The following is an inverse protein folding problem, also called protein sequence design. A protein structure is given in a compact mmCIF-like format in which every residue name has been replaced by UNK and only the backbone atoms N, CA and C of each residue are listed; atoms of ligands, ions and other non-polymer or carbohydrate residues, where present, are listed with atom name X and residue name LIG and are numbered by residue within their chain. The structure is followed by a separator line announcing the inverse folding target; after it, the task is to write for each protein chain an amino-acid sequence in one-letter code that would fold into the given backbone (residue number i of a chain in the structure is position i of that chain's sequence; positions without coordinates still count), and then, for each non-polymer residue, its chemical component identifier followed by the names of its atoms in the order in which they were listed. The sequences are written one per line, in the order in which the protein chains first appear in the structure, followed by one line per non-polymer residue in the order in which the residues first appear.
data_IF_379828082034
#
_entry.id   IF_379828082034
#
_cell.length_a   1.000
_cell.length_b   1.000
_cell.length_c   1.000
_cell.angle_alpha   90.00
_cell.angle_beta   90.00
_cell.angle_gamma   90.00
#
_symmetry.space_group_name_H-M   'P 1'
#
loop_
_entity.id
_entity.type
_entity.pdbx_description
1 polymer ?
#
# COMPACT_ATOMS: atom_id res chain seq x y z
N UNK A 1 3.11 11.43 -16.31
CA UNK A 1 4.21 10.57 -15.22
C UNK A 1 4.15 12.12 -14.26
N UNK A 2 4.16 11.65 -12.95
CA UNK A 2 4.82 12.57 -12.25
C UNK A 2 6.34 12.80 -12.00
N UNK A 3 7.00 13.60 -11.56
CA UNK A 3 8.51 13.72 -11.51
C UNK A 3 9.27 13.72 -10.04
N UNK A 4 8.20 13.30 -9.28
CA UNK A 4 7.93 13.34 -7.67
C UNK A 4 7.28 12.55 -7.38
N UNK A 5 7.32 11.80 -6.10
CA UNK A 5 6.18 10.80 -5.76
C UNK A 5 5.04 11.17 -5.11
N UNK A 6 4.29 10.85 -5.22
CA UNK A 6 2.78 11.23 -5.95
C UNK A 6 1.77 10.31 -6.83
N UNK A 7 0.71 10.26 -6.22
CA UNK A 7 -0.46 10.04 -6.64
C UNK A 7 -1.88 10.71 -7.04
N UNK A 8 -1.98 10.97 -8.21
CA UNK A 8 -3.23 11.68 -8.50
C UNK A 8 -4.05 11.07 -9.46
N UNK A 9 -5.19 10.41 -8.44
CA UNK A 9 -6.39 9.28 -9.28
C UNK A 9 -7.49 9.93 -9.53
N UNK A 10 -8.28 9.87 -10.13
CA UNK A 10 -9.29 10.81 -10.84
C UNK A 10 -10.77 9.61 -11.40
N UNK A 11 -11.59 9.43 -10.51
CA UNK A 11 -12.74 8.37 -11.29
C UNK A 11 -11.70 6.83 -11.30
N UNK A 12 -11.10 6.35 -10.10
CA UNK A 12 -10.32 5.52 -10.23
C UNK A 12 -11.66 4.17 -9.63
N UNK A 13 -11.76 3.44 -10.31
CA UNK A 13 -12.26 1.79 -10.40
C UNK A 13 -11.29 0.32 -10.19
N UNK A 14 -11.89 -0.76 -9.64
CA UNK A 14 -11.11 -1.63 -9.54
C UNK A 14 -11.38 -2.42 -11.16
N UNK A 15 -10.45 -3.09 -12.09
CA UNK A 15 -11.53 -3.20 -13.26
C UNK A 15 -12.12 -4.76 -12.87
N UNK A 16 -11.68 -5.20 -12.13
CA UNK A 16 -12.61 -7.03 -12.66
C UNK A 16 -13.72 -6.47 -11.68
N UNK A 17 -14.16 -5.66 -11.22
CA UNK A 17 -15.37 -5.81 -10.40
C UNK A 17 -16.80 -5.10 -11.88
N UNK A 18 -18.04 -6.07 -11.79
CA UNK A 18 -18.50 -5.78 -12.82
C UNK A 18 -19.72 -4.01 -12.82
N UNK A 19 -19.85 -3.69 -11.58
CA UNK A 19 -20.48 -2.57 -11.27
C UNK A 19 -19.57 -1.38 -10.12
N UNK A 20 -18.34 -1.06 -10.77
CA UNK A 20 -17.36 -0.66 -9.58
C UNK A 20 -17.62 0.69 -9.26
N UNK A 21 -17.94 1.50 -8.05
CA UNK A 21 -17.78 2.85 -7.60
C UNK A 21 -16.48 3.53 -7.62
N UNK A 22 -16.29 4.25 -8.57
CA UNK A 22 -15.28 5.54 -8.75
C UNK A 22 -14.68 6.11 -7.57
N UNK A 23 -13.30 6.29 -7.68
CA UNK A 23 -13.01 7.09 -6.03
C UNK A 23 -11.82 7.91 -6.69
N UNK A 24 -11.63 9.00 -5.75
CA UNK A 24 -10.84 10.24 -6.39
C UNK A 24 -9.88 9.58 -5.16
N UNK A 25 -8.53 9.70 -5.78
CA UNK A 25 -7.28 9.30 -4.55
C UNK A 25 -6.16 10.28 -4.96
N UNK A 26 -5.75 11.23 -3.73
CA UNK A 26 -4.67 12.06 -4.01
C UNK A 26 -3.51 12.00 -2.73
N UNK A 27 -2.41 11.07 -3.35
CA UNK A 27 -1.43 11.54 -1.98
C UNK A 27 -0.26 12.43 -2.82
N UNK A 28 -0.41 13.47 -2.65
CA UNK A 28 0.96 15.00 -3.17
C UNK A 28 2.31 14.52 -2.51
N UNK A 29 2.92 15.39 -3.18
CA UNK A 29 4.54 15.59 -2.90
C UNK A 29 5.15 16.25 -1.33
N UNK A 30 4.15 16.66 -0.76
CA UNK A 30 4.24 17.12 0.62
C UNK A 30 3.48 16.15 1.56
N UNK A 31 2.82 14.78 1.09
CA UNK A 31 2.35 13.72 2.07
C UNK A 31 3.65 12.54 1.75
N UNK A 32 3.65 11.98 3.59
CA UNK A 32 4.21 10.71 3.15
C UNK A 32 3.26 9.39 3.12
N UNK A 33 2.00 9.59 3.07
CA UNK A 33 1.49 8.56 2.96
C UNK A 33 -0.30 9.00 3.48
N UNK A 34 -1.37 7.82 3.03
CA UNK A 34 -2.52 8.14 2.98
C UNK A 34 -3.30 6.78 4.18
N UNK A 35 -4.09 7.42 4.97
CA UNK A 35 -4.68 6.65 5.67
C UNK A 35 -6.22 7.07 5.62
N UNK A 36 -6.63 5.48 4.94
CA UNK A 36 -7.98 4.62 4.75
C UNK A 36 -8.88 4.50 5.67
N UNK A 37 -9.94 5.19 6.32
CA UNK A 37 -10.29 4.47 7.68
C UNK A 37 -11.84 4.38 6.91
N UNK A 38 -12.62 3.58 7.98
CA UNK A 38 -13.87 3.55 7.56
C UNK A 38 -14.42 2.05 7.74
N UNK A 39 -15.43 1.31 7.93
CA UNK A 39 -16.07 0.21 8.01
C UNK A 39 -15.41 -0.72 7.42
N UNK A 40 -15.16 -2.23 7.55
CA UNK A 40 -14.65 -3.00 7.02
C UNK A 40 -15.18 -3.12 5.70
N UNK A 41 -16.89 -3.32 5.49
CA UNK A 41 -17.51 -3.52 4.10
C UNK A 41 -17.33 -2.15 3.36
N UNK A 42 -16.63 -0.79 3.62
CA UNK A 42 -16.30 0.11 3.37
C UNK A 42 -15.71 0.34 1.78
N UNK A 43 -15.84 -1.11 1.27
CA UNK A 43 -14.84 -1.05 -0.38
C UNK A 43 -13.05 -0.45 -0.40
N UNK A 44 -12.72 0.13 1.20
CA UNK A 44 -11.01 0.33 1.41
C UNK A 44 -10.36 -0.57 0.75
N UNK A 45 -9.84 -1.91 0.64
CA UNK A 45 -9.75 -3.07 0.54
C UNK A 45 -9.53 -3.18 -1.17
N UNK A 46 -10.56 -2.63 -1.47
CA UNK A 46 -11.03 -2.46 -3.10
C UNK A 46 -10.25 -1.43 -3.85
N UNK A 47 -10.45 -0.51 -2.98
CA UNK A 47 -9.85 1.21 -3.19
C UNK A 47 -8.10 0.87 -3.23
N UNK A 48 -7.96 0.15 -2.30
CA UNK A 48 -6.14 -0.25 -2.25
C UNK A 48 -5.79 -1.38 -3.03
N UNK A 49 -6.53 -2.23 -3.44
CA UNK A 49 -6.40 -2.88 -4.81
C UNK A 49 -6.56 -2.21 -6.18
N UNK A 50 -7.09 -1.31 -6.37
CA UNK A 50 -7.43 -0.56 -7.79
C UNK A 50 -6.06 0.53 -7.78
N UNK A 51 -5.35 0.73 -6.43
CA UNK A 51 -4.35 1.67 -6.51
C UNK A 51 -3.40 0.86 -7.20
N UNK A 52 -2.75 -0.26 -6.47
CA UNK A 52 -1.78 -1.31 -6.86
C UNK A 52 -1.90 -1.77 -8.15
N UNK A 53 -2.97 -1.94 -8.56
CA UNK A 53 -3.52 -2.16 -10.25
C UNK A 53 -2.97 -1.47 -10.97
N UNK A 54 -3.66 -0.31 -10.61
CA UNK A 54 -3.48 1.41 -11.90
C UNK A 54 -1.71 1.22 -11.61
N UNK A 55 -1.09 1.30 -10.40
CA UNK A 55 0.42 1.32 -10.69
C UNK A 55 1.02 0.10 -11.62
N UNK A 56 0.83 -0.85 -11.67
CA UNK A 56 1.20 -2.23 -12.62
C UNK A 56 0.80 -1.91 -13.46
N UNK A 57 -0.30 -1.28 -14.47
CA UNK A 57 -0.87 -0.96 -15.47
C UNK A 57 0.00 -0.10 -16.14
N UNK A 58 0.51 0.97 -15.26
CA UNK A 58 1.50 2.35 -15.77
C UNK A 58 2.81 1.23 -15.83
N UNK A 59 3.41 0.36 -15.34
CA UNK A 59 4.61 -0.33 -15.60
C UNK A 59 4.54 -1.07 -17.17
N UNK A 60 3.05 -1.32 -17.29
CA UNK A 60 2.69 -2.35 -18.73
C UNK A 60 2.67 -1.66 -19.74
N UNK A 61 2.63 -0.26 -19.39
CA UNK A 61 1.99 0.65 -20.09
C UNK A 61 0.69 0.54 -20.68
N UNK A 62 -0.50 -0.09 -20.07
CA UNK A 62 -1.65 0.23 -20.17
C UNK A 62 -2.04 1.17 -19.44
N UNK A 63 -3.67 1.18 -20.61
CA UNK A 63 -4.57 2.30 -20.17
C UNK A 63 -5.03 2.10 -18.47
N UNK A 64 -4.92 3.37 -17.46
CA UNK A 64 -5.35 3.37 -16.47
C UNK A 64 -6.27 3.36 -16.20
N UNK A 65 -6.92 2.12 -15.12
CA UNK A 65 -8.56 1.94 -14.80
C UNK A 65 -9.05 3.81 -14.30
N UNK A 66 -8.86 5.10 -14.65
CA UNK A 66 -9.06 5.69 -13.87
C UNK A 66 -9.69 6.93 -15.47
N UNK A 67 -10.35 7.90 -14.77
CA UNK A 67 -10.81 9.20 -15.79
C UNK A 67 -10.04 10.11 -15.93
N UNK A 68 -8.81 10.28 -15.27
CA UNK A 68 -7.50 10.61 -15.30
C UNK A 68 -6.23 10.45 -14.05
N UNK A 69 -5.50 10.22 -14.83
CA UNK A 69 -4.04 9.47 -13.47
C UNK A 69 -2.72 10.27 -13.70
N UNK A 70 -1.98 11.00 -12.91
CA UNK A 70 -0.82 11.39 -13.14
C UNK A 70 0.02 10.35 -11.87
N UNK A 71 0.75 9.48 -12.06
CA UNK A 71 1.00 8.39 -11.18
C UNK A 71 2.63 8.37 -10.90
N UNK A 72 3.61 8.59 -9.88
CA UNK A 72 5.05 8.91 -10.22
C UNK A 72 5.08 7.08 -10.07
N UNK A 73 6.09 6.70 -11.38
CA UNK A 73 6.74 5.38 -11.54
C UNK A 73 7.46 4.67 -10.72
N UNK A 74 6.69 4.75 -9.11
CA UNK A 74 7.67 3.91 -8.01
C UNK A 74 8.30 2.58 -8.55
N UNK A 75 9.53 2.70 -8.14
CA UNK A 75 10.47 1.02 -9.07
C UNK A 75 9.74 0.17 -8.22
N UNK A 76 9.54 -0.35 -6.74
CA UNK A 76 9.10 -1.11 -6.24
C UNK A 76 7.26 -0.92 -5.75
N UNK A 77 6.92 -2.01 -5.79
CA UNK A 77 5.40 -2.47 -4.93
C UNK A 77 5.26 -3.50 -4.09
N UNK A 78 4.78 -3.04 -2.70
CA UNK A 78 4.64 -3.95 -1.67
C UNK A 78 2.87 -3.88 -1.32
N UNK A 79 2.42 -4.44 -1.44
CA UNK A 79 0.98 -5.03 -1.10
C UNK A 79 0.92 -6.02 0.14
N UNK A 80 0.60 -5.17 1.03
CA UNK A 80 0.25 -6.41 2.80
C UNK A 80 -1.25 -6.37 2.42
N UNK A 81 -1.65 -7.61 2.37
CA UNK A 81 -3.38 -7.45 2.40
C UNK A 81 -3.59 -9.19 2.75
N UNK A 82 -5.06 -9.00 3.59
CA UNK A 82 -5.63 -10.24 4.63
C UNK A 82 -5.63 -11.67 3.42
N UNK A 83 -5.35 -11.56 2.67
CA UNK A 83 -5.44 -12.78 1.38
C UNK A 83 -4.43 -13.44 1.55
N UNK A 84 -3.38 -13.30 2.32
CA UNK A 84 -1.58 -13.88 1.97
C UNK A 84 -1.69 -15.04 3.51
N UNK A 85 -2.81 -14.95 4.24
CA UNK A 85 -2.41 -16.22 5.70
C UNK A 85 -2.34 -17.25 4.91
N UNK A 86 -1.08 -18.25 4.96
CA UNK A 86 -0.66 -19.43 5.04
C UNK A 86 -1.38 -20.11 6.12
N UNK A 87 -2.59 -20.73 6.07
CA UNK A 87 -2.96 -21.65 7.09
C UNK A 87 -1.61 -23.12 7.34
N UNK A 88 -1.17 -22.69 6.30
CA UNK A 88 0.22 -24.18 6.31
C UNK A 88 1.32 -23.64 7.07
N UNK A 89 1.67 -22.59 7.68
CA UNK A 89 3.01 -22.72 8.98
C UNK A 89 2.12 -22.42 10.03
N UNK A 90 2.28 -23.20 11.27
CA UNK A 90 1.78 -23.54 12.39
C UNK A 90 1.90 -22.31 13.58
N UNK A 91 2.18 -20.36 12.75
CA UNK A 91 2.84 -19.69 13.16
C UNK A 91 1.32 -18.87 13.67
N UNK A 92 1.01 -17.91 14.81
CA UNK A 92 0.11 -17.52 15.08
C UNK A 92 -0.36 -15.78 13.54
N UNK A 93 -1.41 -15.89 13.40
CA UNK A 93 -1.36 -14.73 12.25
C UNK A 93 -0.96 -13.49 12.53
N UNK A 94 -0.38 -13.08 13.75
CA UNK A 94 0.30 -12.09 13.98
C UNK A 94 1.77 -12.11 14.32
N UNK A 95 2.09 -13.26 14.35
CA UNK A 95 3.88 -13.34 13.93
C UNK A 95 4.05 -13.80 12.71
N UNK A 96 3.43 -14.26 11.54
CA UNK A 96 3.27 -14.03 10.28
C UNK A 96 3.56 -12.87 9.80
N UNK A 97 2.62 -11.99 10.13
CA UNK A 97 1.91 -10.11 10.07
C UNK A 97 3.33 -9.95 10.04
N UNK A 98 4.27 -9.57 11.50
CA UNK A 98 5.37 -9.46 11.90
C UNK A 98 6.55 -9.50 11.12
N UNK A 99 6.54 -10.57 10.93
CA UNK A 99 7.53 -11.25 9.98
C UNK A 99 7.93 -10.90 8.10
N UNK A 100 6.65 -10.64 7.98
CA UNK A 100 6.29 -9.86 6.75
C UNK A 100 6.94 -8.46 6.61
N UNK A 101 6.43 -7.00 8.18
CA UNK A 101 6.75 -6.08 7.93
C UNK A 101 8.67 -5.95 8.20
N UNK A 102 8.98 -6.86 9.04
CA UNK A 102 10.48 -7.01 9.51
C UNK A 102 11.45 -7.41 8.13
N UNK A 103 10.69 -8.50 6.95
CA UNK A 103 11.29 -8.52 6.04
C UNK A 103 11.16 -7.19 4.48
N UNK A 104 9.83 -6.79 4.62
CA UNK A 104 9.79 -5.44 4.11
C UNK A 104 11.16 -4.45 4.69
N UNK A 105 11.15 -4.00 5.64
CA UNK A 105 12.16 -3.08 6.40
C UNK A 105 13.63 -3.67 5.78
N UNK A 106 13.65 -5.12 6.11
CA UNK A 106 14.99 -5.45 6.15
C UNK A 106 15.64 -5.34 4.07
N UNK A 107 14.31 -5.15 3.47
CA UNK A 107 14.62 -5.42 1.97
C UNK A 107 14.90 -3.81 0.93
N UNK A 108 13.91 -3.06 1.82
CA UNK A 108 14.61 -1.44 2.08
C UNK A 108 15.93 -1.04 2.38
N UNK A 109 16.16 -1.78 4.00
CA UNK A 109 17.43 -1.45 4.19
C UNK A 109 18.49 -1.38 3.13
N UNK A 110 18.00 -3.08 2.79
CA UNK A 110 19.49 -3.24 1.40
C UNK A 110 19.24 -2.40 0.04
N UNK A 111 18.46 -1.89 -0.01
CA UNK A 111 18.39 -0.36 -1.30
C UNK A 111 18.97 0.33 -1.59
N UNK A 112 19.77 0.69 -1.95
CA UNK A 112 20.31 2.11 -1.73
C UNK A 112 19.24 3.15 -1.26
N UNK A 113 19.99 4.54 -0.86
CA UNK A 113 18.82 5.21 -0.32
C UNK A 113 17.66 5.98 -0.78
N UNK A 114 18.09 6.35 -2.18
CA UNK A 114 17.61 6.63 -3.23
C UNK A 114 16.15 5.79 -3.60
N UNK A 115 16.68 4.41 -3.92
CA UNK A 115 15.73 3.82 -4.14
C UNK A 115 14.90 3.14 -3.41
N UNK A 116 15.42 3.19 -1.98
CA UNK A 116 14.17 3.26 -0.86
C UNK A 116 13.04 4.12 -0.53
N UNK A 117 13.18 5.21 -0.92
CA UNK A 117 12.77 6.08 -1.25
C UNK A 117 11.22 6.06 -2.40
N UNK A 118 11.75 4.97 -3.47
CA UNK A 118 10.99 4.80 -4.63
C UNK A 118 10.40 3.52 -4.61
N UNK A 119 9.94 3.31 -3.47
CA UNK A 119 8.29 2.60 -3.01
C UNK A 119 7.46 3.07 -2.69
N UNK A 120 6.34 2.37 -3.52
CA UNK A 120 4.94 1.87 -3.11
C UNK A 120 4.52 1.24 -2.35
N UNK A 121 4.30 1.47 -0.96
CA UNK A 121 3.55 0.37 0.37
C UNK A 121 2.73 0.56 0.61
N UNK A 122 1.38 -0.63 0.54
CA UNK A 122 0.11 0.12 0.61
C UNK A 122 -0.04 -1.68 1.28
N UNK A 123 -0.79 -1.53 2.80
CA UNK A 123 -1.51 -2.15 3.47
C UNK A 123 -2.71 -1.93 4.40
N UNK A 124 -3.48 -3.50 3.80
CA UNK A 124 -4.60 -3.50 3.83
C UNK A 124 -4.97 -4.38 5.70
N UNK A 125 -5.47 -3.57 6.24
CA UNK A 125 -5.32 -3.36 7.68
C UNK A 125 -3.78 -4.07 8.46
N UNK A 126 -3.90 -3.28 9.36
CA UNK A 126 -2.29 -3.28 10.18
C UNK A 126 -2.56 -4.06 11.47
N UNK A 127 -2.16 -5.06 12.02
CA UNK A 127 -2.09 -5.46 13.28
C UNK A 127 -2.86 -5.91 13.66
N UNK A 128 -3.89 -6.44 12.86
CA UNK A 128 -5.69 -6.46 13.24
C UNK A 128 -5.55 -8.09 14.40
N UNK A 129 -4.61 -9.07 14.39
CA UNK A 129 -4.38 -10.26 15.29
C UNK A 129 -4.16 -9.57 16.84
N UNK A 130 -3.82 -8.65 17.11
CA UNK A 130 -3.49 -8.08 18.66
C UNK A 130 -3.99 -7.01 19.35
N UNK A 131 -4.07 -6.78 20.46
CA UNK A 131 -4.24 -5.74 21.08
C UNK A 131 -4.50 -4.09 20.55
N UNK A 132 -5.60 -3.50 20.66
CA UNK A 132 -5.18 -2.36 20.03
C UNK A 132 -4.60 -1.37 20.50
N UNK A 133 -3.76 -1.94 21.79
CA UNK A 133 -2.92 -0.53 22.18
C UNK A 133 -1.48 -1.30 21.55
N UNK A 134 -1.32 -2.66 20.90
CA UNK A 134 0.17 -3.10 20.78
C UNK A 134 -0.10 -2.70 19.10
N UNK A 135 -1.14 -2.95 18.68
CA UNK A 135 -1.17 -2.73 16.69
C UNK A 135 -0.93 -1.09 16.76
N UNK A 136 -1.58 -0.32 18.09
CA UNK A 136 -0.66 0.98 17.61
C UNK A 136 0.43 1.49 17.57
N UNK A 137 0.68 1.13 18.50
CA UNK A 137 2.24 1.06 19.43
C UNK A 137 3.40 0.92 17.94
N UNK A 138 2.94 -0.49 17.59
CA UNK A 138 3.93 -1.33 16.86
C UNK A 138 3.58 -0.21 15.00
N UNK A 139 2.40 -0.21 14.88
CA UNK A 139 1.97 0.82 13.32
C UNK A 139 2.49 1.60 14.17
N UNK A 140 3.02 2.51 14.71
CA UNK A 140 3.36 3.77 14.68
C UNK A 140 5.34 3.39 14.95
N UNK A 141 6.01 2.69 15.60
CA UNK A 141 7.04 2.45 15.25
C UNK A 141 7.41 1.82 13.59
N UNK A 142 6.53 0.80 13.04
CA UNK A 142 6.82 0.85 11.55
C UNK A 142 6.91 2.25 10.82
N UNK A 143 5.85 2.75 10.95
CA UNK A 143 5.92 3.95 10.15
C UNK A 143 6.95 4.99 10.15
N UNK A 144 7.36 4.78 11.69
CA UNK A 144 8.39 5.89 11.97
C UNK A 144 9.45 5.38 11.26
N UNK A 145 10.10 4.01 10.84
CA UNK A 145 10.70 3.45 10.14
C UNK A 145 11.04 3.55 8.96
N UNK A 146 9.91 3.27 7.88
CA UNK A 146 9.38 3.46 6.92
C UNK A 146 9.82 5.42 6.63
N UNK A 147 9.50 5.84 6.90
CA UNK A 147 9.15 7.23 7.35
C UNK A 147 11.16 7.86 7.29
N UNK A 148 11.96 7.34 8.01
CA UNK A 148 13.59 7.56 8.09
C UNK A 148 14.08 6.76 6.93
N UNK A 149 13.58 5.48 6.23
CA UNK A 149 14.14 5.33 5.07
C UNK A 149 13.51 5.92 3.80
N UNK A 150 12.84 7.22 3.87
CA UNK A 150 12.67 7.87 3.05
C UNK A 150 11.22 7.07 2.07
N UNK A 151 10.32 6.10 2.20
CA UNK A 151 9.04 6.09 1.68
C UNK A 151 8.08 6.18 2.75
#
# INVERSE_FOLDING_TARGET
MASTPSLLLQGLFHPLLANPVTNDITLSTTEHGLIISGPNTGGKSVALKAIAIAHLFLHFGLFIPATHACIYPFDHLYFFGNDQQDLSQGLSSFSAEVKNYLHLLSELTLLPSVAAGNSLIIIDEIFSSTSSEEASALAISLFSELKKLGS
#
